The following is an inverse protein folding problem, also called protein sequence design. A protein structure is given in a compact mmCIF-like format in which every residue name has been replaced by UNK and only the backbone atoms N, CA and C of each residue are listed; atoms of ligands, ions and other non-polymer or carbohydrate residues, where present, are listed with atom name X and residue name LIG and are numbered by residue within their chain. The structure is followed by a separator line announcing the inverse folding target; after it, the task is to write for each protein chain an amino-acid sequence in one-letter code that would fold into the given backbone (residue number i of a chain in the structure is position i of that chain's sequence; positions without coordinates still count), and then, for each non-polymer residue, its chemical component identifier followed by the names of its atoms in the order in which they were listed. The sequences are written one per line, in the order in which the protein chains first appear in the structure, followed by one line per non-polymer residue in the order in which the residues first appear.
data_IF_700608009877
#
_entry.id   IF_700608009877
#
_cell.length_a   1.000
_cell.length_b   1.000
_cell.length_c   1.000
_cell.angle_alpha   90.00
_cell.angle_beta   90.00
_cell.angle_gamma   90.00
#
_symmetry.space_group_name_H-M   'P 1'
#
loop_
_entity.id
_entity.type
_entity.pdbx_description
1 polymer ?
#
# COMPACT_ATOMS: atom_id res chain seq x y z
N UNK A 1 11.05 29.72 20.30
CA UNK A 1 11.22 28.69 21.15
C UNK A 1 9.56 27.71 21.24
N UNK A 2 8.41 28.70 20.69
CA UNK A 2 7.37 28.16 20.33
C UNK A 2 7.02 27.21 18.81
N UNK A 3 7.76 28.58 17.85
CA UNK A 3 8.16 27.58 16.46
C UNK A 3 8.41 26.25 16.71
N UNK A 4 9.36 26.27 17.26
CA UNK A 4 10.02 24.70 17.22
C UNK A 4 9.14 23.45 17.76
N UNK A 5 8.26 23.14 18.35
CA UNK A 5 7.82 22.86 19.02
C UNK A 5 6.37 22.50 18.22
N UNK A 6 5.62 23.35 17.35
CA UNK A 6 4.62 23.60 16.80
C UNK A 6 5.08 22.30 15.69
N UNK A 7 6.41 22.55 15.15
CA UNK A 7 7.44 22.07 13.67
C UNK A 7 7.07 20.63 13.80
N UNK A 8 7.79 20.23 14.98
CA UNK A 8 8.18 18.93 15.69
C UNK A 8 6.62 17.89 15.45
N UNK A 9 5.68 18.74 16.18
CA UNK A 9 4.36 17.86 16.15
C UNK A 9 3.74 18.18 14.40
N UNK A 10 3.85 18.87 13.82
CA UNK A 10 3.46 18.94 12.46
C UNK A 10 4.08 18.05 12.00
N UNK A 11 5.63 17.85 11.84
CA UNK A 11 6.60 16.86 11.02
C UNK A 11 5.91 15.60 11.83
N UNK A 12 5.67 15.03 12.93
CA UNK A 12 5.46 13.78 13.54
C UNK A 12 3.77 13.09 12.56
N UNK A 13 2.83 14.17 12.96
CA UNK A 13 1.48 13.99 12.15
C UNK A 13 1.64 13.64 11.36
N UNK A 14 2.77 14.67 9.69
CA UNK A 14 2.26 14.00 8.48
C UNK A 14 3.37 12.89 8.45
N UNK A 15 4.02 12.29 9.76
CA UNK A 15 4.99 10.99 9.21
C UNK A 15 4.29 9.99 9.48
N UNK A 16 3.12 10.07 11.05
CA UNK A 16 2.36 9.08 10.80
C UNK A 16 1.20 8.61 9.69
N UNK A 17 0.91 9.42 9.25
CA UNK A 17 0.17 10.05 7.69
C UNK A 17 0.16 9.31 6.65
N UNK A 18 1.76 9.61 6.24
CA UNK A 18 2.59 8.77 5.14
C UNK A 18 2.68 7.52 5.30
N UNK A 19 3.45 6.80 6.91
CA UNK A 19 3.07 5.68 7.40
C UNK A 19 1.61 5.16 6.81
N UNK A 20 0.72 5.37 7.50
CA UNK A 20 -0.63 4.98 7.35
C UNK A 20 -0.70 4.73 5.80
N UNK A 21 -0.69 5.49 4.68
CA UNK A 21 -0.68 5.59 3.64
C UNK A 21 0.36 4.65 3.17
N UNK A 22 1.28 4.13 3.10
CA UNK A 22 2.46 3.24 2.63
C UNK A 22 1.57 1.94 3.25
N UNK A 23 1.60 1.59 4.05
CA UNK A 23 1.01 0.37 5.08
C UNK A 23 -0.56 -0.20 4.60
N UNK A 24 -1.61 0.79 4.13
CA UNK A 24 -2.82 0.50 2.96
C UNK A 24 -1.89 0.53 1.72
N UNK A 25 -0.54 0.71 1.40
CA UNK A 25 -0.22 0.16 -0.12
C UNK A 25 0.53 -1.39 -0.31
N UNK A 26 0.75 -1.22 1.05
CA UNK A 26 1.57 -2.38 1.33
C UNK A 26 0.35 -3.91 1.61
N UNK A 27 -0.87 -3.32 2.26
CA UNK A 27 -1.93 -4.40 2.34
C UNK A 27 -2.60 -4.96 1.37
N UNK A 28 -2.95 -3.55 0.23
CA UNK A 28 -3.22 -3.53 -1.13
C UNK A 28 -2.59 -4.34 -2.02
N UNK A 29 -0.68 -4.16 -2.47
CA UNK A 29 -0.11 -5.04 -2.61
C UNK A 29 -0.01 -6.57 -2.39
N UNK A 30 0.29 -6.82 -1.05
CA UNK A 30 -0.33 -8.08 -0.70
C UNK A 30 -1.56 -8.84 -0.99
N UNK A 31 -2.65 -8.39 -0.89
CA UNK A 31 -3.66 -8.42 -1.36
C UNK A 31 -3.48 -8.98 -2.46
N UNK A 32 -3.37 -8.35 -3.30
CA UNK A 32 -3.18 -8.45 -5.25
C UNK A 32 -2.24 -9.68 -5.88
N UNK A 33 -1.12 -9.23 -4.63
CA UNK A 33 -0.25 -10.73 -4.88
C UNK A 33 -1.03 -11.98 -4.51
N UNK A 34 -2.12 -11.78 -3.77
CA UNK A 34 -2.72 -12.93 -3.23
C UNK A 34 -3.49 -13.75 -4.11
N UNK A 35 -4.05 -12.96 -4.80
CA UNK A 35 -5.38 -12.84 -5.36
C UNK A 35 -4.58 -13.54 -6.86
N UNK A 36 -3.63 -12.89 -7.19
CA UNK A 36 -2.71 -13.23 -8.40
C UNK A 36 -2.35 -14.90 -8.20
N UNK A 37 -2.07 -14.80 -6.62
CA UNK A 37 -1.33 -16.49 -6.87
C UNK A 37 -2.40 -17.29 -6.59
N UNK A 38 -3.92 -16.78 -6.08
CA UNK A 38 -4.76 -17.46 -5.54
C UNK A 38 -5.29 -18.56 -6.52
N UNK A 39 -4.74 -18.53 -7.67
CA UNK A 39 -4.74 -19.70 -8.55
C UNK A 39 -3.90 -20.66 -8.31
N UNK A 40 -2.38 -20.00 -8.14
CA UNK A 40 -1.81 -21.74 -7.24
C UNK A 40 -2.27 -22.22 -6.02
N UNK A 41 -2.76 -21.59 -5.17
CA UNK A 41 -3.35 -21.60 -3.89
C UNK A 41 -4.48 -22.72 -3.96
N UNK A 42 -5.11 -22.77 -5.11
CA UNK A 42 -6.28 -23.53 -5.29
C UNK A 42 -7.69 -22.89 -5.06
N UNK A 43 -7.22 -21.51 -4.60
CA UNK A 43 -8.91 -20.46 -4.32
C UNK A 43 -9.38 -20.54 -5.23
N UNK A 44 -8.83 -20.74 -6.40
CA UNK A 44 -10.06 -20.58 -8.06
C UNK A 44 -11.21 -21.60 -7.98
N UNK A 45 -11.80 -21.96 -7.09
CA UNK A 45 -12.80 -22.84 -6.76
C UNK A 45 -13.78 -21.48 -5.75
N UNK A 46 -13.30 -20.22 -5.23
CA UNK A 46 -13.90 -19.36 -4.60
C UNK A 46 -14.32 -18.36 -5.74
N UNK A 47 -13.53 -18.06 -6.47
CA UNK A 47 -13.25 -16.92 -7.71
C UNK A 47 -13.00 -17.26 -9.29
N UNK A 48 -13.83 -16.43 -9.74
CA UNK A 48 -13.29 -17.45 -11.43
C UNK A 48 -11.65 -16.57 -11.06
N UNK A 49 -10.94 -17.86 -12.09
CA UNK A 49 -10.16 -17.33 -13.00
C UNK A 49 -9.97 -15.90 -13.29
N UNK A 50 -10.44 -15.06 -14.54
CA UNK A 50 -10.07 -13.93 -14.90
C UNK A 50 -10.50 -12.93 -14.24
N UNK A 51 -11.30 -13.29 -13.21
CA UNK A 51 -11.68 -11.80 -11.94
C UNK A 51 -10.58 -11.78 -11.11
N UNK A 52 -9.81 -12.79 -10.84
CA UNK A 52 -8.75 -13.22 -10.25
C UNK A 52 -7.28 -12.33 -10.67
N UNK A 53 -7.40 -12.06 -11.73
CA UNK A 53 -6.10 -11.91 -12.79
C UNK A 53 -6.21 -10.79 -12.70
N UNK A 54 -7.76 -9.80 -12.82
CA UNK A 54 -8.07 -8.46 -13.56
C UNK A 54 -7.96 -7.88 -11.89
N UNK A 55 -8.34 -8.68 -11.00
CA UNK A 55 -8.83 -7.68 -10.46
C UNK A 55 -7.57 -7.93 -9.23
N UNK A 56 -6.69 -9.21 -9.15
CA UNK A 56 -5.51 -8.63 -8.46
C UNK A 56 -4.50 -7.70 -8.96
N UNK A 57 -4.44 -8.10 -10.58
CA UNK A 57 -3.31 -6.87 -11.19
C UNK A 57 -3.98 -5.78 -10.96
N UNK A 58 -5.03 -4.95 -10.79
CA UNK A 58 -5.46 -3.93 -10.84
C UNK A 58 -5.07 -3.58 -9.30
N UNK A 59 -4.97 -3.96 -8.04
CA UNK A 59 -4.47 -4.27 -7.06
C UNK A 59 -3.15 -4.08 -6.68
N UNK A 60 -2.40 -5.12 -7.76
CA UNK A 60 -1.07 -4.75 -7.98
C UNK A 60 -0.83 -3.54 -8.20
N UNK A 61 -1.15 -3.15 -9.13
CA UNK A 61 -0.68 -1.77 -9.94
C UNK A 61 -1.16 -0.96 -8.75
N UNK A 62 -1.99 -0.59 -8.42
CA UNK A 62 -2.61 0.14 -7.52
C UNK A 62 -1.72 0.35 -6.13
N UNK A 63 -2.03 -0.98 -5.44
CA UNK A 63 -1.19 -1.08 -4.38
C UNK A 63 0.73 -0.62 -4.66
N UNK A 64 1.04 -1.28 -5.98
CA UNK A 64 2.74 -1.04 -6.27
C UNK A 64 3.01 0.85 -6.21
N UNK A 65 2.20 1.52 -7.28
CA UNK A 65 2.17 2.72 -7.23
C UNK A 65 1.39 3.42 -5.84
N UNK A 66 1.55 2.88 -4.96
CA UNK A 66 1.17 3.88 -3.70
C UNK A 66 2.23 3.51 -2.87
N UNK A 67 2.99 2.09 -2.61
CA UNK A 67 3.67 1.72 -2.10
C UNK A 67 5.16 2.80 -3.06
N UNK A 68 5.30 3.12 -4.20
CA UNK A 68 6.21 3.40 -5.03
C UNK A 68 5.76 4.90 -4.21
N UNK A 69 5.15 5.57 -4.22
CA UNK A 69 4.48 6.83 -3.83
C UNK A 69 5.19 7.23 -2.52
N UNK A 70 4.63 6.21 -1.84
CA UNK A 70 4.89 6.63 -0.08
C UNK A 70 6.35 6.03 -0.10
N UNK A 71 7.23 5.37 -0.77
CA UNK A 71 8.64 5.01 -0.47
C UNK A 71 9.68 6.30 -1.17
N UNK A 72 9.23 6.94 -2.25
CA UNK A 72 9.33 8.36 -2.26
C UNK A 72 9.33 9.51 -1.46
N UNK A 73 8.27 8.96 -0.68
CA UNK A 73 8.14 10.22 0.39
C UNK A 73 8.80 9.81 1.81
N UNK A 74 9.48 8.78 1.96
CA UNK A 74 10.40 8.51 3.15
C UNK A 74 11.51 9.29 3.28
N UNK A 75 11.53 10.16 3.58
CA UNK A 75 11.93 10.57 4.83
C UNK A 75 13.29 11.05 5.00
N UNK A 76 14.22 10.93 3.87
CA UNK A 76 15.51 11.69 4.22
C UNK A 76 15.49 13.09 4.23
N UNK A 77 14.82 13.63 4.66
CA UNK A 77 15.41 15.49 5.35
C UNK A 77 14.66 15.70 6.69
#
# INVERSE_FOLDING_TARGET
MEEDFDDKKQRDYVNRRSIMDLGMGIIYTGMGLLMVFAAKVGLDAVFSEPFNYIFGGICLLYGGFRIYRGIRRNYYR
#
